data_IF_974938603621
#
_entry.id   IF_974938603621
#
_cell.length_a   1.000
_cell.length_b   1.000
_cell.length_c   1.000
_cell.angle_alpha   90.00
_cell.angle_beta   90.00
_cell.angle_gamma   90.00
#
_symmetry.space_group_name_H-M   'P 1'
#
loop_
_entity.id
_entity.type
_entity.pdbx_description
1 polymer ?
#
# COMPACT_ATOMS: atom_id res chain seq x y z
N UNK A 1 -15.07 3.72 5.04
CA UNK A 1 -15.78 2.92 3.94
C UNK A 1 -14.85 3.40 2.78
N UNK A 2 -14.50 1.94 1.89
CA UNK A 2 -13.50 2.69 0.51
C UNK A 2 -13.79 3.95 0.07
N UNK A 3 -12.60 4.59 -0.21
CA UNK A 3 -13.01 6.15 -1.50
C UNK A 3 -12.37 6.27 -2.22
N UNK A 4 -12.22 7.10 -3.08
CA UNK A 4 -11.91 7.88 -4.07
C UNK A 4 -10.15 8.16 -3.16
N UNK A 5 -9.03 8.28 -3.97
CA UNK A 5 -7.77 8.75 -3.51
C UNK A 5 -8.13 10.13 -4.25
N UNK A 6 -8.25 11.04 -2.66
CA UNK A 6 -8.20 12.62 -2.73
C UNK A 6 -7.00 13.30 -2.48
N UNK A 7 -6.00 12.49 -1.42
CA UNK A 7 -4.57 13.02 -1.19
C UNK A 7 -3.86 13.16 -2.24
N UNK A 8 -3.02 14.30 -2.85
CA UNK A 8 -2.21 14.26 -4.23
C UNK A 8 -1.29 13.49 -3.85
N UNK A 9 -0.84 13.53 -2.89
CA UNK A 9 0.39 12.52 -2.46
C UNK A 9 0.22 10.89 -2.26
N UNK A 10 -0.61 10.79 -2.17
CA UNK A 10 -1.05 9.13 -2.71
C UNK A 10 -0.54 9.30 -4.31
N UNK A 11 -0.48 9.38 -5.06
CA UNK A 11 -0.90 9.13 -6.49
C UNK A 11 0.89 8.64 -6.62
N UNK A 12 1.49 9.96 -6.69
CA UNK A 12 2.72 9.81 -7.14
C UNK A 12 3.82 8.14 -6.22
N UNK A 13 3.01 8.04 -5.41
CA UNK A 13 3.67 6.90 -4.01
C UNK A 13 2.89 5.54 -4.80
N UNK A 14 1.93 5.98 -5.50
CA UNK A 14 1.05 3.92 -5.46
C UNK A 14 1.69 4.01 -7.45
N UNK A 15 1.76 5.31 -7.43
CA UNK A 15 2.44 4.76 -9.50
C UNK A 15 3.93 4.23 -8.98
N UNK A 16 4.46 4.52 -7.62
CA UNK A 16 5.84 4.08 -8.31
C UNK A 16 5.79 3.01 -6.98
N UNK A 17 5.30 2.09 -6.18
CA UNK A 17 4.60 0.85 -5.95
C UNK A 17 4.30 0.19 -7.07
N UNK A 18 3.48 0.52 -7.50
CA UNK A 18 2.97 -0.14 -8.96
C UNK A 18 4.06 -0.63 -10.21
N UNK A 19 5.40 -0.02 -9.85
CA UNK A 19 6.20 -0.54 -10.88
C UNK A 19 7.22 -1.39 -9.71
N UNK A 20 7.00 -1.86 -8.71
CA UNK A 20 7.37 -3.14 -7.83
C UNK A 20 7.23 -4.63 -8.70
N UNK A 21 7.86 -5.51 -8.69
CA UNK A 21 7.13 -6.61 -9.35
C UNK A 21 6.21 -7.27 -8.36
N UNK A 22 6.24 -8.35 -7.59
CA UNK A 22 5.29 -9.00 -6.46
C UNK A 22 6.04 -8.27 -5.29
N UNK A 23 4.42 -8.15 -4.74
CA UNK A 23 4.48 -7.84 -3.31
C UNK A 23 3.90 -8.40 -2.45
N UNK A 24 4.19 -8.31 -1.48
CA UNK A 24 2.45 -8.76 -0.12
C UNK A 24 2.31 -7.68 0.24
N UNK A 25 0.74 -7.54 0.29
CA UNK A 25 0.03 -7.06 0.88
C UNK A 25 -0.58 -7.12 1.86
N UNK A 26 -0.47 -7.16 3.29
CA UNK A 26 -1.12 -7.88 4.18
C UNK A 26 -1.82 -6.53 5.10
N UNK A 27 -2.96 -7.51 5.54
CA UNK A 27 -3.87 -6.80 6.74
C UNK A 27 -4.55 -7.79 7.31
N UNK A 28 -5.18 -7.13 8.75
CA UNK A 28 -5.53 -7.87 9.24
C UNK A 28 -5.82 -7.57 10.76
N UNK A 29 -6.26 -7.98 12.10
CA UNK A 29 -6.30 -7.69 13.49
C UNK A 29 -6.17 -8.78 14.24
N UNK A 30 -5.91 -8.36 15.51
CA UNK A 30 -5.82 -9.36 16.53
C UNK A 30 -4.76 -10.45 16.10
N UNK A 31 -4.03 -10.88 15.96
CA UNK A 31 -2.79 -11.48 15.98
C UNK A 31 -3.48 -12.58 14.15
N UNK A 32 -3.99 -12.10 13.52
CA UNK A 32 -4.47 -12.38 12.43
C UNK A 32 -3.77 -11.44 11.12
N UNK A 33 -3.67 -12.09 10.47
CA UNK A 33 -2.98 -11.34 8.89
C UNK A 33 -4.07 -12.03 7.63
N UNK A 34 -4.51 -11.64 6.32
CA UNK A 34 -4.55 -12.36 5.19
C UNK A 34 -3.78 -11.27 4.50
N UNK A 35 -3.04 -12.01 3.25
CA UNK A 35 -2.26 -11.91 2.67
C UNK A 35 -2.53 -12.35 0.94
N UNK A 36 -1.89 -11.09 0.61
CA UNK A 36 -2.40 -11.05 -1.31
C UNK A 36 -1.10 -10.36 -1.36
N UNK A 37 -0.84 -11.76 -2.76
CA UNK A 37 0.37 -11.80 -2.91
C UNK A 37 0.58 -11.73 -4.41
N UNK A 38 1.43 -10.47 -5.04
CA UNK A 38 1.27 -10.42 -6.45
C UNK A 38 1.80 -9.00 -7.42
N UNK A 39 1.63 -8.69 -8.13
CA UNK A 39 1.57 -7.71 -8.90
C UNK A 39 0.59 -6.22 -8.59
N UNK A 40 0.94 -5.57 -8.60
CA UNK A 40 -0.48 -4.39 -7.83
C UNK A 40 -0.75 -3.31 -9.14
N UNK A 41 -1.75 -3.04 -9.43
CA UNK A 41 -2.09 -1.81 -10.17
C UNK A 41 -3.35 -1.03 -9.66
N UNK A 42 -3.08 0.19 -9.66
CA UNK A 42 -4.17 1.66 -9.08
C UNK A 42 -5.54 1.06 -10.30
N UNK A 43 -6.45 1.25 -9.92
CA UNK A 43 -7.47 1.13 -10.93
C UNK A 43 -8.47 2.20 -10.29
N UNK A 44 -8.83 2.90 -11.28
CA UNK A 44 -9.74 3.68 -10.89
C UNK A 44 -10.96 3.82 -11.72
N UNK A 45 -12.08 3.66 -10.46
CA UNK A 45 -13.71 3.01 -11.01
C UNK A 45 -14.65 4.56 -10.83
N UNK A 46 -15.67 4.62 -10.79
CA UNK A 46 -16.97 5.43 -10.65
C UNK A 46 -16.99 5.97 -9.47
N UNK A 47 -17.08 4.79 -8.32
CA UNK A 47 -17.51 5.26 -6.94
C UNK A 47 -16.12 5.06 -5.93
N UNK A 48 -15.00 4.43 -6.39
CA UNK A 48 -14.00 3.95 -5.73
C UNK A 48 -12.78 4.19 -6.79
N UNK A 49 -11.66 4.34 -5.76
CA UNK A 49 -10.24 3.57 -6.44
C UNK A 49 -9.67 2.42 -5.39
N UNK A 50 -9.27 1.35 -6.51
CA UNK A 50 -8.87 0.16 -5.79
C UNK A 50 -7.49 -0.38 -5.81
N UNK A 51 -6.64 -0.94 -5.53
CA UNK A 51 -5.72 -1.81 -6.01
C UNK A 51 -5.98 -3.10 -6.52
N UNK A 52 -5.84 -3.31 -7.63
CA UNK A 52 -5.79 -5.07 -8.48
C UNK A 52 -4.79 -5.70 -8.39
N UNK A 53 -4.91 -6.52 -8.18
CA UNK A 53 -3.94 -7.80 -7.76
C UNK A 53 -3.68 -8.87 -9.62
N UNK A 54 -2.66 -8.43 -10.07
CA UNK A 54 -2.47 -9.37 -11.07
C UNK A 54 -3.63 -9.40 -12.39
N UNK A 55 -4.53 -10.21 -12.57
CA UNK A 55 -5.81 -10.33 -13.87
C UNK A 55 -6.53 -9.15 -13.21
N UNK A 56 -6.49 -8.79 -11.57
CA UNK A 56 -8.18 -7.97 -11.18
C UNK A 56 -9.00 -9.23 -10.29
N UNK A 57 -8.53 -10.26 -10.46
CA UNK A 57 -9.65 -11.52 -9.69
C UNK A 57 -9.77 -10.77 -8.41
N UNK A 58 -8.55 -10.53 -7.77
CA UNK A 58 -8.45 -10.29 -6.16
C UNK A 58 -7.80 -8.76 -6.18
N UNK A 59 -8.56 -8.15 -5.56
CA UNK A 59 -8.03 -6.53 -5.62
C UNK A 59 -8.44 -6.73 -3.91
N UNK A 60 -7.95 -5.09 -3.64
CA UNK A 60 -8.20 -4.70 -2.02
C UNK A 60 -8.89 -3.00 -2.51
N UNK A 61 -10.25 -3.36 -1.56
CA UNK A 61 -10.26 -1.91 -1.41
C UNK A 61 -10.39 -0.61 -0.31
N UNK A 62 -10.17 0.49 -0.32
CA UNK A 62 -8.89 0.83 0.62
C UNK A 62 -9.82 2.58 0.95
N UNK A 63 -10.03 2.76 2.28
CA UNK A 63 -10.68 3.94 2.51
C UNK A 63 -9.11 4.79 2.63
N UNK A 64 -9.04 5.74 1.40
CA UNK A 64 -7.65 6.09 1.43
C UNK A 64 -7.42 7.82 1.92
N UNK A 65 -8.67 7.86 2.21
CA UNK A 65 -9.14 9.45 3.05
C UNK A 65 -8.41 8.75 4.84
N UNK A 66 -8.95 7.59 4.69
CA UNK A 66 -8.53 7.07 6.37
C UNK A 66 -6.61 7.54 6.81
N UNK A 67 -6.08 7.21 5.45
CA UNK A 67 -4.32 6.58 5.89
C UNK A 67 -3.68 8.33 6.03
N UNK A 68 -2.63 8.45 7.09
CA UNK A 68 -2.44 9.77 7.90
C UNK A 68 -1.00 9.80 8.08
N UNK A 69 -0.48 8.46 8.22
CA UNK A 69 1.18 8.28 8.19
C UNK A 69 1.60 6.95 7.11
N UNK A 70 2.51 6.99 6.78
CA UNK A 70 3.22 5.86 6.25
C UNK A 70 4.47 5.68 6.79
N UNK A 71 5.22 4.61 6.98
CA UNK A 71 6.54 4.87 7.62
C UNK A 71 7.44 3.55 6.74
N UNK A 72 8.59 3.71 6.86
CA UNK A 72 9.16 2.72 5.64
C UNK A 72 10.04 1.74 6.38
N UNK A 73 9.87 0.96 6.85
CA UNK A 73 11.15 -0.27 7.65
C UNK A 73 11.77 -1.11 6.47
N UNK A 74 12.69 -2.08 7.51
CA UNK A 74 13.15 -3.38 6.89
C UNK A 74 12.36 -4.53 7.90
N UNK A 75 12.23 -5.43 7.54
CA UNK A 75 11.51 -6.93 8.37
C UNK A 75 12.56 -8.30 7.86
N UNK A 76 13.50 -8.32 8.32
CA UNK A 76 14.45 -9.60 8.63
C UNK A 76 14.78 -9.11 6.78
N UNK A 77 15.31 -8.48 6.44
CA UNK A 77 15.57 -8.32 4.75
C UNK A 77 14.23 -7.62 3.91
N UNK A 78 13.38 -7.62 3.97
CA UNK A 78 12.18 -7.62 3.42
C UNK A 78 11.76 -5.72 3.91
N UNK A 79 11.91 -5.02 2.53
CA UNK A 79 11.29 -3.48 2.68
C UNK A 79 9.69 -3.46 2.31
N UNK A 80 9.68 -2.82 4.02
CA UNK A 80 8.29 -2.50 4.47
C UNK A 80 7.73 -1.24 4.48
N UNK A 81 6.38 -1.36 3.75
CA UNK A 81 5.77 -0.12 3.89
C UNK A 81 4.87 -0.22 5.18
N UNK A 82 4.23 0.71 6.04
CA UNK A 82 3.41 0.96 6.63
C UNK A 82 2.31 1.87 6.91
N UNK A 83 1.16 1.45 6.43
CA UNK A 83 -0.21 2.65 6.30
C UNK A 83 -0.74 2.41 7.04
N UNK A 84 -0.83 4.00 8.17
CA UNK A 84 -1.39 4.27 9.35
C UNK A 84 -2.35 4.97 9.23
N UNK A 85 -3.24 4.95 10.04
CA UNK A 85 -4.08 5.92 10.48
C UNK A 85 -4.00 6.49 11.95
N UNK A 86 -4.67 7.22 12.78
CA UNK A 86 -4.39 7.96 13.30
C UNK A 86 -3.90 7.12 14.94
N UNK A 87 -4.79 5.88 14.71
CA UNK A 87 -5.13 5.05 15.90
C UNK A 87 -4.07 3.65 15.52
N UNK A 88 -4.10 3.44 14.56
CA UNK A 88 -4.27 2.04 13.81
C UNK A 88 -3.11 1.78 12.69
N UNK A 89 -2.63 0.54 12.78
CA UNK A 89 -2.02 0.17 11.62
C UNK A 89 -3.28 -0.59 10.36
N UNK A 90 -3.28 0.24 8.94
CA UNK A 90 -4.35 -0.30 8.36
C UNK A 90 -3.86 -1.03 7.65
N UNK A 91 -2.80 -1.54 6.73
CA UNK A 91 -2.13 -2.49 6.28
C UNK A 91 -0.40 -2.22 6.62
N UNK A 92 0.13 -3.77 5.54
CA UNK A 92 1.55 -3.06 5.72
C UNK A 92 1.77 -4.07 4.06
N UNK A 93 2.64 -3.31 3.15
CA UNK A 93 3.11 -4.00 1.97
C UNK A 93 5.04 -4.59 2.02
N UNK A 94 5.08 -5.24 1.85
CA UNK A 94 6.29 -6.06 1.69
C UNK A 94 6.84 -6.04 0.64
N UNK A 95 7.96 -5.79 0.15
CA UNK A 95 8.77 -6.42 -0.57
C UNK A 95 9.93 -7.49 -0.38
N UNK A 96 9.44 -8.67 -0.71
CA UNK A 96 10.63 -10.39 -0.33
C UNK A 96 11.68 -9.66 -0.96
N UNK A 97 12.19 -8.60 -2.27
CA UNK A 97 13.66 -8.85 -2.73
C UNK A 97 14.39 -8.07 -2.38
N UNK A 98 14.02 -7.68 -1.10
CA UNK A 98 14.75 -6.62 -0.57
C UNK A 98 14.28 -4.64 0.02
N UNK A 99 14.59 -3.90 0.50
CA UNK A 99 14.59 -2.74 0.63
C UNK A 99 13.38 -2.31 -0.65
N UNK A 100 12.94 -0.97 -0.35
CA UNK A 100 12.25 0.15 -1.34
C UNK A 100 13.09 0.87 -1.77
N UNK A 101 12.86 1.41 -2.90
CA UNK A 101 13.99 2.50 -3.53
C UNK A 101 14.19 3.34 -3.07
N UNK A 102 14.84 4.30 -2.50
CA UNK A 102 14.97 5.90 -2.34
C UNK A 102 14.00 6.42 -2.57
N UNK A 103 13.78 6.48 -3.67
CA UNK A 103 12.62 7.28 -4.09
C UNK A 103 11.77 7.18 -3.36
N UNK A 104 11.11 5.25 -3.26
CA UNK A 104 10.06 5.34 -2.88
C UNK A 104 9.84 5.63 -1.25
N UNK A 105 10.81 5.37 -0.50
CA UNK A 105 10.96 5.70 0.69
C UNK A 105 10.82 7.52 0.61
N UNK A 106 11.69 7.94 0.11
CA UNK A 106 11.20 9.64 -0.05
C UNK A 106 9.47 9.82 -0.10
N UNK A 107 9.04 9.20 -1.21
CA UNK A 107 7.40 9.70 -1.26
C UNK A 107 6.49 9.47 0.07
N UNK A 108 7.21 7.88 0.56
CA UNK A 108 6.48 7.81 1.83
C UNK A 108 6.88 8.84 2.86
N UNK A 109 7.80 9.48 2.76
CA UNK A 109 7.97 10.29 4.07
C UNK A 109 7.16 11.61 3.96
N UNK A 110 7.31 12.22 3.02
CA UNK A 110 6.87 12.94 1.85
C UNK A 110 5.09 13.35 2.19
N UNK A 111 4.67 12.24 2.27
CA UNK A 111 3.08 11.78 2.18
C UNK A 111 2.30 12.89 2.81
N UNK A 112 2.99 13.77 4.32
CA UNK A 112 1.99 14.43 5.42
C UNK A 112 1.27 15.67 4.52
#
# INVERSE_FOLDING_TARGET
>A
MPSKIVNSNLLPLFDEITKCEKLIFACGTNGISANIVGKFKLNFLHSEDRLDCEDGTNHIHIDWGNIQKIETGNFYGEGVLTFQSEKNVLFKLYNPNGNFSEKLNQLAIDFK
#
